data_IF_026583774977
#
_entry.id   IF_026583774977
#
_cell.length_a   1.000
_cell.length_b   1.000
_cell.length_c   1.000
_cell.angle_alpha   90.00
_cell.angle_beta   90.00
_cell.angle_gamma   90.00
#
_symmetry.space_group_name_H-M   'P 1'
#
loop_
_entity.id
_entity.type
_entity.pdbx_description
1 polymer ?
#
# COMPACT_ATOMS: atom_id res chain seq x y z
N UNK A 1 10.11 4.14 17.94
CA UNK A 1 11.46 4.13 16.73
C UNK A 1 12.95 4.62 17.27
N UNK A 2 13.45 2.83 16.76
CA UNK A 2 14.50 2.62 17.20
C UNK A 2 15.59 3.36 16.40
N UNK A 3 16.22 4.16 16.89
CA UNK A 3 18.03 4.81 16.52
C UNK A 3 19.12 4.31 16.21
N UNK A 4 18.91 2.44 16.60
CA UNK A 4 20.61 2.20 15.87
C UNK A 4 21.07 2.21 14.83
N UNK A 5 21.87 2.89 14.13
CA UNK A 5 22.31 2.30 12.49
C UNK A 5 22.96 0.86 12.44
N UNK A 6 22.98 0.16 13.10
CA UNK A 6 23.85 -1.02 12.87
C UNK A 6 22.68 -2.37 12.39
N UNK A 7 21.47 -2.04 12.19
CA UNK A 7 20.40 -3.09 11.83
C UNK A 7 20.23 -2.17 10.22
N UNK A 8 20.85 -1.55 9.66
CA UNK A 8 20.37 -1.55 8.56
C UNK A 8 21.99 -1.60 7.25
N UNK A 9 20.97 -2.25 6.21
CA UNK A 9 21.98 -3.15 5.38
C UNK A 9 22.73 -4.05 5.44
N UNK A 10 22.23 -5.46 6.44
CA UNK A 10 22.67 -6.96 6.16
C UNK A 10 21.83 -7.44 5.05
N UNK A 11 21.88 -8.16 4.65
CA UNK A 11 21.28 -9.88 3.78
C UNK A 11 20.98 -10.71 4.33
N UNK A 12 19.12 -10.36 4.21
CA UNK A 12 18.52 -11.59 5.37
C UNK A 12 19.07 -13.42 4.78
N UNK A 13 20.13 -13.61 4.10
CA UNK A 13 20.53 -14.91 4.05
C UNK A 13 21.75 -15.17 4.41
N UNK A 14 22.83 -14.21 5.59
CA UNK A 14 23.22 -14.82 6.07
C UNK A 14 23.74 -16.11 6.96
N UNK A 15 23.69 -16.84 7.22
CA UNK A 15 23.31 -17.78 8.04
C UNK A 15 24.85 -17.39 9.29
N UNK A 16 24.02 -17.10 10.13
CA UNK A 16 25.12 -17.04 11.59
C UNK A 16 25.22 -18.10 12.13
N UNK A 17 26.29 -18.85 11.58
CA UNK A 17 27.01 -19.82 11.95
C UNK A 17 28.59 -19.69 12.34
N UNK A 18 29.04 -18.44 11.52
CA UNK A 18 30.63 -17.94 12.20
C UNK A 18 30.59 -16.39 12.30
N UNK A 19 30.84 -15.95 13.15
CA UNK A 19 31.26 -14.41 13.56
C UNK A 19 32.60 -15.43 13.88
N UNK A 20 33.66 -14.81 12.66
CA UNK A 20 34.55 -15.03 12.61
C UNK A 20 35.68 -13.83 13.26
N UNK A 21 36.29 -14.39 14.11
CA UNK A 21 36.91 -13.50 15.60
C UNK A 21 38.08 -12.35 15.11
N UNK A 22 37.68 -11.77 13.68
CA UNK A 22 38.48 -10.95 12.70
C UNK A 22 37.82 -9.14 12.69
N UNK A 23 36.32 -9.16 12.87
CA UNK A 23 36.28 -7.55 12.80
C UNK A 23 36.70 -6.95 13.33
N UNK A 24 37.76 -6.58 13.57
CA UNK A 24 38.44 -5.45 14.58
C UNK A 24 37.53 -4.19 14.22
N UNK A 25 37.47 -3.97 15.63
CA UNK A 25 37.09 -2.76 16.28
C UNK A 25 37.95 -1.37 16.57
N UNK A 26 38.49 -0.70 15.94
CA UNK A 26 39.67 -0.09 16.12
C UNK A 26 39.41 0.44 17.75
N UNK A 27 40.53 -0.29 19.18
CA UNK A 27 40.58 0.28 20.18
C UNK A 27 40.04 -0.19 21.61
N UNK A 28 39.45 -1.73 21.33
CA UNK A 28 38.81 -2.33 22.08
C UNK A 28 40.09 -3.39 22.98
N UNK A 29 40.10 -3.02 24.43
CA UNK A 29 41.22 -4.14 24.91
C UNK A 29 40.78 -5.05 25.31
N UNK A 30 41.33 -6.10 25.27
CA UNK A 30 41.12 -7.80 25.36
C UNK A 30 40.58 -7.81 26.65
N UNK A 31 40.46 -7.45 27.42
CA UNK A 31 39.59 -7.41 29.03
C UNK A 31 37.90 -7.19 28.73
N UNK A 32 37.79 -6.84 27.52
CA UNK A 32 36.26 -6.63 27.81
C UNK A 32 35.24 -7.91 27.17
N UNK A 33 35.93 -8.68 26.84
CA UNK A 33 35.02 -9.92 26.00
C UNK A 33 34.36 -11.06 27.43
N UNK A 34 34.67 -10.92 28.64
CA UNK A 34 33.96 -11.75 29.65
C UNK A 34 32.93 -11.17 29.99
N UNK A 35 32.85 -9.80 29.72
CA UNK A 35 30.96 -9.44 29.86
C UNK A 35 30.18 -9.23 29.61
N UNK A 36 30.55 -9.11 27.97
CA UNK A 36 29.67 -9.30 26.93
C UNK A 36 28.88 -10.83 26.39
N UNK A 37 29.76 -12.11 26.71
CA UNK A 37 29.23 -12.92 26.38
C UNK A 37 28.09 -13.80 27.55
N UNK A 38 28.39 -13.05 28.92
CA UNK A 38 27.45 -13.20 30.04
C UNK A 38 25.90 -13.15 29.48
N UNK A 39 25.96 -11.83 29.12
CA UNK A 39 24.69 -11.08 28.21
C UNK A 39 23.71 -11.51 27.16
N UNK A 40 25.03 -11.93 26.18
CA UNK A 40 24.69 -12.83 25.13
C UNK A 40 23.50 -14.26 24.65
N UNK A 41 23.96 -15.20 25.83
CA UNK A 41 23.11 -16.08 25.89
C UNK A 41 21.54 -15.70 26.31
N UNK A 42 20.99 -14.81 27.36
CA UNK A 42 19.91 -14.75 27.81
C UNK A 42 19.09 -13.88 26.76
N UNK A 43 20.04 -13.47 25.40
CA UNK A 43 19.15 -12.73 24.23
C UNK A 43 19.24 -13.56 23.34
N UNK A 44 19.94 -15.14 23.33
CA UNK A 44 19.74 -15.64 22.23
C UNK A 44 18.40 -16.79 22.46
N UNK A 45 18.19 -16.96 24.25
CA UNK A 45 17.49 -18.15 24.59
C UNK A 45 16.34 -17.74 24.44
N UNK A 46 15.45 -16.66 24.06
CA UNK A 46 14.04 -16.34 24.12
C UNK A 46 13.73 -15.94 22.61
N UNK A 47 12.79 -17.23 22.15
CA UNK A 47 12.32 -17.21 21.33
C UNK A 47 11.45 -15.61 20.46
N UNK A 48 10.78 -15.46 21.26
CA UNK A 48 10.13 -14.30 21.25
C UNK A 48 11.06 -13.16 20.43
N UNK A 49 12.24 -13.07 20.63
CA UNK A 49 13.39 -11.79 19.72
C UNK A 49 14.27 -12.66 18.59
N UNK A 50 14.07 -13.85 18.39
CA UNK A 50 14.12 -14.09 16.93
C UNK A 50 13.15 -13.49 16.11
N UNK A 51 13.75 -13.21 14.81
CA UNK A 51 13.01 -12.75 13.94
C UNK A 51 12.25 -13.90 13.16
N UNK A 52 10.62 -13.66 13.18
CA UNK A 52 9.67 -13.54 12.65
C UNK A 52 9.89 -14.54 11.21
N UNK A 53 10.62 -15.70 11.02
CA UNK A 53 11.08 -16.45 10.01
C UNK A 53 9.52 -17.05 8.90
N UNK A 54 8.25 -16.80 9.41
CA UNK A 54 7.15 -17.34 9.11
C UNK A 54 6.32 -16.49 8.30
N UNK A 55 5.85 -16.25 7.31
CA UNK A 55 4.79 -15.31 6.42
C UNK A 55 3.64 -15.27 7.10
N UNK A 56 3.49 -13.92 7.97
CA UNK A 56 1.70 -14.69 8.37
C UNK A 56 0.92 -13.59 7.15
N UNK A 57 1.14 -12.25 7.14
CA UNK A 57 0.78 -10.96 6.60
C UNK A 57 1.99 -10.64 5.22
N UNK A 58 1.26 -10.78 4.03
CA UNK A 58 2.30 -9.94 2.74
C UNK A 58 2.67 -8.37 3.11
N UNK A 59 3.81 -7.99 2.80
CA UNK A 59 4.38 -6.52 3.13
C UNK A 59 5.02 -5.87 1.95
N UNK A 60 5.37 -6.63 0.80
CA UNK A 60 5.73 -6.18 -0.23
C UNK A 60 4.72 -6.69 -1.07
N UNK A 61 3.90 -6.48 -2.07
CA UNK A 61 3.18 -7.18 -3.43
C UNK A 61 3.40 -6.60 -4.45
N UNK A 62 3.10 -7.78 -5.19
CA UNK A 62 3.05 -7.27 -6.83
C UNK A 62 1.79 -7.38 -6.98
N UNK A 63 0.64 -6.99 -7.84
CA UNK A 63 -0.63 -7.35 -8.19
C UNK A 63 -0.61 -7.96 -9.54
N UNK A 64 -1.73 -7.85 -10.61
CA UNK A 64 -2.08 -8.92 -11.70
C UNK A 64 -0.63 -9.41 -12.44
N UNK A 65 -1.44 -10.43 -12.55
CA UNK A 65 -0.26 -11.47 -13.79
C UNK A 65 -1.54 -11.84 -14.58
N UNK A 66 -1.67 -11.65 -15.99
CA UNK A 66 -2.09 -11.98 -16.80
C UNK A 66 -1.62 -12.95 -17.98
N UNK A 67 -2.32 -14.01 -18.29
CA UNK A 67 -1.65 -15.00 -19.06
C UNK A 67 -3.12 -15.81 -20.17
N UNK A 68 -2.58 -15.66 -21.55
CA UNK A 68 -3.22 -15.96 -22.77
C UNK A 68 -2.48 -16.73 -23.62
N UNK A 69 -3.48 -18.36 -24.01
CA UNK A 69 -2.79 -19.04 -24.91
C UNK A 69 -2.96 -19.06 -26.12
N UNK A 70 -1.99 -19.03 -27.47
CA UNK A 70 -2.47 -18.20 -28.72
C UNK A 70 -1.70 -19.84 -29.88
N UNK A 71 -2.38 -19.24 -31.02
CA UNK A 71 -1.75 -20.17 -31.83
C UNK A 71 0.06 -20.14 -32.00
N UNK A 72 0.41 -21.69 -31.40
CA UNK A 72 1.74 -21.56 -31.63
C UNK A 72 2.36 -20.96 -29.86
N UNK A 73 1.83 -20.63 -29.09
CA UNK A 73 2.52 -20.69 -28.07
C UNK A 73 1.49 -19.88 -26.81
N UNK A 74 2.60 -19.30 -25.67
CA UNK A 74 1.95 -19.03 -24.63
C UNK A 74 2.37 -17.83 -24.15
N UNK A 75 1.29 -16.09 -24.06
CA UNK A 75 1.75 -15.48 -23.38
C UNK A 75 1.22 -15.23 -22.02
N UNK A 76 2.33 -14.38 -21.03
CA UNK A 76 2.31 -13.85 -19.88
C UNK A 76 2.32 -12.17 -20.29
N UNK A 77 1.95 -11.98 -19.04
CA UNK A 77 2.22 -10.11 -19.00
C UNK A 77 2.00 -9.43 -17.22
N UNK A 78 3.13 -9.04 -16.72
CA UNK A 78 3.08 -8.48 -15.19
C UNK A 78 3.28 -7.03 -15.41
N UNK A 79 3.04 -6.42 -14.53
CA UNK A 79 3.96 -4.91 -14.07
C UNK A 79 4.85 -4.85 -13.61
N UNK A 80 5.49 -3.87 -13.41
CA UNK A 80 7.08 -4.23 -12.93
C UNK A 80 6.90 -3.23 -11.31
N UNK A 81 5.40 -3.52 -10.81
CA UNK A 81 5.33 -2.54 -9.48
C UNK A 81 5.63 -3.51 -7.87
N UNK A 82 6.28 -3.21 -7.28
CA UNK A 82 5.93 -4.27 -6.23
C UNK A 82 5.80 -2.75 -4.90
N UNK A 83 4.35 -2.95 -4.54
CA UNK A 83 3.89 -1.62 -3.57
C UNK A 83 3.96 -2.23 -2.20
N UNK A 84 4.78 -1.42 -1.41
CA UNK A 84 4.30 -1.52 0.41
C UNK A 84 3.06 -1.01 1.07
N UNK A 85 2.27 -1.81 0.59
CA UNK A 85 0.57 -1.54 1.23
C UNK A 85 0.13 -0.26 0.28
N UNK A 86 0.00 1.19 0.74
CA UNK A 86 -0.52 1.95 -0.49
C UNK A 86 0.38 2.61 -1.38
N UNK A 87 1.84 2.64 -1.01
CA UNK A 87 3.02 3.37 -1.20
C UNK A 87 3.82 2.67 -2.72
N UNK A 88 3.79 3.06 -3.93
CA UNK A 88 4.76 2.21 -4.86
C UNK A 88 5.86 2.54 -4.65
N UNK A 89 6.32 1.82 -3.73
CA UNK A 89 8.34 1.59 -3.38
C UNK A 89 8.89 1.01 -3.99
N UNK A 90 8.79 0.16 -5.05
CA UNK A 90 9.82 -0.08 -6.06
C UNK A 90 9.21 -0.49 -7.20
N UNK A 91 9.65 0.67 -8.13
CA UNK A 91 8.95 0.73 -9.44
C UNK A 91 9.38 -0.10 -10.90
N UNK A 92 10.66 -0.99 -10.53
CA UNK A 92 11.30 -1.76 -11.41
C UNK A 92 11.56 -3.05 -11.07
N UNK A 93 10.55 -3.40 -10.40
CA UNK A 93 10.14 -5.43 -10.21
C UNK A 93 10.14 -5.84 -10.73
N UNK A 94 10.80 -7.05 -11.19
CA UNK A 94 10.79 -8.23 -12.44
C UNK A 94 10.13 -9.14 -11.54
N UNK A 95 8.64 -9.41 -12.23
CA UNK A 95 8.29 -10.35 -11.51
C UNK A 95 7.63 -11.72 -12.64
N UNK A 96 8.43 -11.81 -13.54
CA UNK A 96 8.39 -12.23 -14.47
C UNK A 96 9.63 -13.59 -14.77
N UNK A 97 9.57 -14.81 -14.11
CA UNK A 97 10.65 -15.67 -13.99
C UNK A 97 11.05 -16.45 -14.73
N UNK A 98 12.08 -16.59 -15.74
CA UNK A 98 12.55 -17.85 -16.71
C UNK A 98 12.81 -19.10 -16.16
N UNK A 99 12.16 -20.13 -16.14
CA UNK A 99 12.94 -21.61 -16.02
C UNK A 99 13.32 -22.77 -16.54
N UNK A 100 14.58 -23.05 -16.86
CA UNK A 100 15.19 -23.90 -18.46
C UNK A 100 14.44 -22.49 -19.64
N UNK A 101 14.44 -23.13 -20.27
CA UNK A 101 14.09 -23.07 -21.77
C UNK A 101 13.05 -22.40 -22.67
N UNK A 102 12.15 -23.50 -21.39
CA UNK A 102 10.73 -23.48 -22.15
C UNK A 102 9.39 -23.45 -21.21
N UNK A 103 10.24 -22.55 -20.15
CA UNK A 103 8.94 -22.39 -18.76
C UNK A 103 9.08 -21.22 -18.43
N UNK A 104 8.00 -20.66 -18.32
CA UNK A 104 7.97 -19.05 -17.57
C UNK A 104 6.71 -18.78 -16.28
N UNK A 105 7.60 -18.42 -15.51
CA UNK A 105 6.80 -18.15 -14.23
C UNK A 105 6.45 -16.79 -13.76
N UNK A 106 4.89 -16.55 -13.73
CA UNK A 106 4.43 -14.93 -13.16
C UNK A 106 3.73 -15.42 -11.96
N UNK A 107 4.35 -14.03 -11.50
CA UNK A 107 3.68 -14.23 -9.75
C UNK A 107 3.49 -12.89 -9.31
N UNK A 108 1.63 -13.40 -8.51
CA UNK A 108 1.01 -12.15 -7.67
C UNK A 108 2.11 -12.63 -6.34
N UNK A 109 1.47 -11.63 -5.64
CA UNK A 109 1.57 -11.82 -3.75
C UNK A 109 2.48 -10.95 -3.55
N UNK A 110 3.28 -11.83 -1.79
CA UNK A 110 3.95 -11.18 -1.57
C UNK A 110 5.57 -11.21 -2.41
N UNK A 111 6.27 -10.21 -2.58
CA UNK A 111 7.69 -10.04 -3.80
C UNK A 111 9.05 -11.32 -2.86
N UNK A 112 9.01 -11.29 -1.08
CA UNK A 112 9.64 -11.94 -0.56
C UNK A 112 10.08 -13.43 -0.46
N UNK A 113 8.61 -13.87 -0.61
CA UNK A 113 7.98 -15.39 -1.18
C UNK A 113 8.49 -15.62 -2.37
N UNK A 114 7.94 -14.43 -3.53
CA UNK A 114 8.47 -15.21 -5.04
C UNK A 114 10.10 -15.30 -5.19
N UNK A 115 10.68 -13.93 -4.21
CA UNK A 115 12.19 -14.50 -4.50
C UNK A 115 12.88 -15.93 -3.87
N UNK A 116 11.85 -16.07 -2.65
CA UNK A 116 12.12 -17.64 -2.23
C UNK A 116 11.86 -18.86 -2.94
N UNK A 117 10.67 -18.25 -4.12
CA UNK A 117 10.28 -19.12 -5.19
C UNK A 117 11.45 -19.52 -6.29
N UNK A 118 11.77 -18.35 -6.52
CA UNK A 118 12.77 -18.00 -7.28
C UNK A 118 14.11 -18.98 -7.35
N UNK A 119 14.80 -18.44 -6.06
CA UNK A 119 16.06 -19.70 -5.63
C UNK A 119 15.40 -20.92 -5.94
N UNK A 120 14.23 -21.53 -5.22
CA UNK A 120 14.14 -22.84 -4.91
C UNK A 120 13.87 -23.28 -6.68
N UNK A 121 13.24 -22.73 -7.29
CA UNK A 121 13.00 -23.15 -8.83
C UNK A 121 14.63 -23.64 -9.93
N UNK A 122 15.42 -22.15 -9.33
CA UNK A 122 16.55 -22.29 -10.10
C UNK A 122 17.85 -23.39 -8.94
N UNK A 123 17.81 -23.79 -8.03
CA UNK A 123 18.55 -24.75 -7.51
C UNK A 123 18.08 -26.06 -8.39
N UNK A 124 16.63 -26.54 -8.32
CA UNK A 124 16.13 -27.61 -9.04
C UNK A 124 16.64 -27.49 -10.48
N UNK A 125 16.53 -26.26 -10.77
CA UNK A 125 16.77 -26.45 -12.40
C UNK A 125 18.65 -26.74 -12.79
N UNK A 126 19.01 -26.53 -11.75
CA UNK A 126 20.71 -26.45 -11.52
C UNK A 126 21.22 -27.75 -11.20
N UNK A 127 20.20 -28.56 -10.05
CA UNK A 127 20.62 -30.18 -9.80
C UNK A 127 20.61 -30.84 -11.40
N UNK A 128 18.94 -30.62 -12.14
CA UNK A 128 18.72 -31.19 -13.39
C UNK A 128 19.78 -31.25 -14.26
N UNK A 129 20.16 -30.23 -14.29
CA UNK A 129 21.38 -29.30 -15.53
C UNK A 129 22.48 -30.32 -15.34
N UNK A 130 23.06 -30.60 -13.88
CA UNK A 130 23.78 -30.93 -13.17
C UNK A 130 24.12 -32.86 -13.60
N UNK A 131 22.71 -33.83 -14.13
CA UNK A 131 23.10 -34.59 -13.88
C UNK A 131 22.91 -34.94 -15.00
N UNK A 132 22.85 -34.10 -16.71
CA UNK A 132 23.01 -34.04 -18.39
C UNK A 132 22.31 -35.39 -18.57
N UNK A 133 21.34 -35.80 -18.51
CA UNK A 133 20.72 -37.28 -19.32
C UNK A 133 19.63 -36.86 -20.11
N UNK A 134 19.94 -35.60 -20.58
CA UNK A 134 19.12 -35.06 -21.75
C UNK A 134 17.86 -34.86 -21.33
N UNK A 135 17.46 -35.00 -20.57
CA UNK A 135 15.91 -34.82 -19.97
C UNK A 135 16.01 -33.02 -19.26
N UNK A 136 15.09 -32.80 -19.43
CA UNK A 136 15.24 -31.33 -19.03
C UNK A 136 12.90 -30.95 -18.49
N UNK A 137 13.35 -30.02 -17.40
CA UNK A 137 12.08 -29.97 -16.66
C UNK A 137 10.99 -28.90 -17.60
N UNK A 138 9.92 -29.65 -17.62
CA UNK A 138 8.92 -29.36 -18.93
C UNK A 138 7.88 -28.41 -17.70
N UNK A 139 7.33 -27.93 -18.35
CA UNK A 139 6.14 -26.77 -17.68
C UNK A 139 4.93 -27.54 -16.96
N UNK A 140 4.67 -28.64 -17.16
CA UNK A 140 3.69 -29.37 -15.97
C UNK A 140 4.25 -30.11 -15.15
N UNK A 141 6.05 -30.48 -15.00
CA UNK A 141 6.62 -30.52 -14.07
C UNK A 141 7.09 -29.79 -13.16
N UNK A 142 7.17 -28.66 -13.36
CA UNK A 142 7.24 -26.94 -12.99
C UNK A 142 5.99 -26.74 -12.17
N UNK A 143 4.90 -27.08 -13.23
CA UNK A 143 3.70 -26.74 -12.23
C UNK A 143 3.68 -27.67 -11.62
N UNK A 144 3.42 -29.22 -11.05
CA UNK A 144 3.11 -30.11 -10.18
C UNK A 144 4.01 -30.20 -9.04
N UNK A 145 5.49 -29.52 -9.09
CA UNK A 145 6.04 -28.95 -8.37
C UNK A 145 5.62 -27.91 -7.58
N UNK A 146 5.40 -26.90 -8.03
CA UNK A 146 4.42 -25.64 -7.40
C UNK A 146 3.61 -26.40 -6.81
N UNK A 147 2.75 -26.85 -7.12
CA UNK A 147 1.37 -27.45 -6.48
C UNK A 147 1.34 -28.13 -4.88
N UNK A 148 2.56 -29.20 -5.31
CA UNK A 148 2.83 -29.88 -4.11
C UNK A 148 3.81 -29.10 -3.16
N UNK A 149 4.46 -28.10 -3.48
CA UNK A 149 5.25 -27.11 -2.73
C UNK A 149 4.00 -25.86 -1.91
N UNK A 150 3.44 -25.68 -2.34
CA UNK A 150 2.18 -24.29 -2.00
C UNK A 150 1.06 -25.68 -0.85
N UNK A 151 0.98 -26.37 -1.59
CA UNK A 151 -0.01 -27.04 -0.56
C UNK A 151 0.79 -27.74 0.97
N UNK A 152 1.94 -28.19 0.74
CA UNK A 152 2.76 -28.72 1.66
C UNK A 152 3.42 -27.44 2.79
N UNK A 153 3.44 -26.44 1.97
CA UNK A 153 3.61 -25.32 3.12
C UNK A 153 1.98 -24.96 4.06
N UNK A 154 0.61 -24.54 2.88
CA UNK A 154 -0.73 -24.48 3.61
C UNK A 154 -0.42 -25.61 5.09
N UNK A 155 -0.24 -26.55 4.60
CA UNK A 155 -0.35 -28.01 5.94
C UNK A 155 0.29 -27.52 7.47
N UNK A 156 1.31 -27.09 6.44
CA UNK A 156 2.50 -26.40 7.85
C UNK A 156 2.06 -25.03 8.61
N UNK A 157 0.54 -24.35 8.21
CA UNK A 157 0.22 -23.05 8.42
C UNK A 157 1.22 -22.17 8.30
N UNK A 158 1.65 -22.33 7.26
CA UNK A 158 3.03 -21.46 6.88
C UNK A 158 3.21 -21.61 5.31
N UNK A 159 1.95 -20.87 4.79
CA UNK A 159 1.66 -20.55 3.05
C UNK A 159 2.86 -19.87 2.52
N UNK A 160 2.76 -19.47 2.08
CA UNK A 160 3.88 -18.77 0.58
C UNK A 160 2.25 -18.20 0.26
N UNK A 161 2.48 -16.52 0.63
CA UNK A 161 1.75 -15.46 -0.02
C UNK A 161 1.89 -15.14 -1.17
N UNK A 162 1.80 -16.37 -2.64
CA UNK A 162 1.77 -15.55 -3.83
C UNK A 162 0.30 -16.71 -4.46
N UNK A 163 0.25 -16.25 -5.83
CA UNK A 163 -0.72 -16.72 -7.25
C UNK A 163 0.32 -17.11 -8.07
N UNK A 164 0.51 -17.99 -8.36
CA UNK A 164 1.30 -18.54 -9.40
C UNK A 164 0.99 -18.80 -10.60
N UNK A 165 1.12 -18.45 -11.91
CA UNK A 165 1.06 -18.70 -13.60
C UNK A 165 2.10 -19.45 -14.16
N UNK A 166 1.84 -20.52 -14.45
CA UNK A 166 3.13 -21.14 -15.22
C UNK A 166 2.67 -20.84 -16.23
N UNK A 167 3.53 -20.97 -17.02
CA UNK A 167 3.17 -20.53 -18.67
C UNK A 167 4.68 -21.47 -19.93
N UNK A 168 4.27 -22.33 -20.61
CA UNK A 168 5.56 -22.91 -21.42
C UNK A 168 4.77 -23.71 -22.30
N UNK A 169 6.02 -24.07 -23.14
CA UNK A 169 5.75 -24.81 -24.30
C UNK A 169 6.70 -26.02 -24.47
N UNK A 170 5.53 -27.27 -24.46
CA UNK A 170 6.67 -28.73 -24.36
C UNK A 170 6.29 -29.61 -25.76
N UNK A 171 7.38 -29.96 -26.91
CA UNK A 171 6.54 -30.82 -27.75
C UNK A 171 5.75 -30.10 -28.85
N UNK A 172 5.46 -28.92 -28.89
CA UNK A 172 4.59 -27.42 -29.56
C UNK A 172 3.10 -27.82 -29.11
N UNK A 173 3.09 -28.47 -27.24
CA UNK A 173 1.92 -28.61 -26.58
C UNK A 173 1.99 -27.23 -25.85
N UNK A 174 1.25 -26.06 -26.18
CA UNK A 174 0.99 -24.97 -24.92
C UNK A 174 -0.23 -25.06 -23.95
N UNK A 175 1.19 -24.69 -22.25
CA UNK A 175 0.77 -24.88 -21.04
C UNK A 175 0.81 -23.69 -20.67
N UNK A 176 -0.69 -24.08 -19.84
CA UNK A 176 -1.15 -22.60 -19.23
C UNK A 176 -1.92 -22.99 -17.70
N UNK A 177 -1.19 -23.31 -16.61
CA UNK A 177 -1.55 -23.65 -15.10
C UNK A 177 -1.59 -22.45 -14.27
N UNK A 178 -2.45 -22.23 -13.30
CA UNK A 178 -2.87 -21.39 -12.26
C UNK A 178 -2.62 -22.14 -10.83
N UNK A 179 -1.55 -21.58 -9.79
CA UNK A 179 -1.82 -22.17 -8.59
C UNK A 179 -2.07 -21.12 -7.49
N UNK A 180 -2.41 -21.21 -6.25
CA UNK A 180 -2.59 -20.09 -5.02
C UNK A 180 -1.85 -20.54 -4.18
N UNK A 181 -1.83 -19.59 -3.04
CA UNK A 181 -1.16 -19.98 -1.85
C UNK A 181 -1.84 -21.51 -0.76
N UNK A 182 -3.48 -21.68 -0.91
CA UNK A 182 -3.82 -22.39 -0.89
C UNK A 182 -3.76 -23.99 -1.43
N UNK A 183 -2.79 -23.85 -2.32
CA UNK A 183 -2.73 -25.57 -3.25
C UNK A 183 -3.80 -25.40 -4.08
N UNK A 184 -4.91 -24.62 -4.12
CA UNK A 184 -5.96 -25.17 -5.75
C UNK A 184 -5.11 -24.42 -6.81
N UNK A 185 -5.37 -25.74 -7.56
CA UNK A 185 -4.75 -25.59 -9.12
C UNK A 185 -5.77 -25.70 -10.16
N UNK A 186 -5.67 -25.15 -11.25
CA UNK A 186 -6.21 -25.60 -12.37
C UNK A 186 -5.53 -24.77 -14.26
N UNK A 187 -6.04 -25.42 -14.82
CA UNK A 187 -5.83 -24.90 -16.34
C UNK A 187 -6.61 -24.31 -16.95
N UNK A 188 -6.12 -23.48 -17.58
CA UNK A 188 -7.29 -22.45 -18.48
C UNK A 188 -5.97 -22.07 -19.82
N UNK A 189 -7.28 -21.72 -20.52
CA UNK A 189 -6.64 -21.32 -22.10
C UNK A 189 -6.43 -19.81 -21.38
N UNK A 190 -7.23 -18.92 -20.47
CA UNK A 190 -6.67 -17.42 -19.93
C UNK A 190 -6.74 -17.41 -18.60
N UNK A 191 -5.76 -16.97 -18.16
CA UNK A 191 -5.44 -16.56 -16.61
C UNK A 191 -5.23 -15.49 -16.18
N UNK A 192 -6.00 -14.82 -15.33
CA UNK A 192 -5.48 -13.39 -14.29
C UNK A 192 -5.74 -13.81 -12.79
N UNK A 193 -4.71 -12.96 -12.43
CA UNK A 193 -4.55 -13.67 -10.86
C UNK A 193 -4.58 -12.15 -10.14
N UNK A 194 -5.15 -11.79 -9.17
CA UNK A 194 -5.77 -10.71 -8.38
C UNK A 194 -6.78 -9.88 -8.73
N UNK A 195 -6.74 -8.60 -8.70
CA UNK A 195 -7.39 -7.77 -9.62
C UNK A 195 -8.12 -7.64 -11.04
N UNK A 196 -7.00 -8.60 -11.94
CA UNK A 196 -6.72 -9.10 -12.84
C UNK A 196 -8.09 -9.64 -13.39
N UNK A 197 -8.12 -10.86 -12.20
CA UNK A 197 -9.51 -12.20 -12.40
C UNK A 197 -10.58 -11.51 -12.26
N UNK A 198 -10.80 -9.90 -11.89
CA UNK A 198 -12.04 -9.42 -12.16
C UNK A 198 -12.13 -8.71 -13.45
N UNK A 199 -11.27 -7.63 -13.76
CA UNK A 199 -11.06 -6.59 -15.06
C UNK A 199 -10.66 -7.48 -16.08
N UNK A 200 -9.39 -7.93 -16.28
CA UNK A 200 -9.15 -8.73 -17.36
C UNK A 200 -10.02 -9.84 -18.13
N UNK A 201 -9.32 -10.79 -16.86
CA UNK A 201 -10.20 -12.05 -17.50
C UNK A 201 -11.56 -11.81 -18.37
N UNK A 202 -12.73 -10.91 -17.95
CA UNK A 202 -13.69 -10.83 -18.99
C UNK A 202 -13.28 -10.64 -20.27
N UNK A 203 -12.43 -9.06 -20.74
CA UNK A 203 -12.13 -8.90 -21.79
C UNK A 203 -11.20 -9.96 -22.67
N UNK A 204 -10.14 -10.95 -21.77
CA UNK A 204 -9.42 -12.22 -21.87
C UNK A 204 -10.56 -13.37 -22.81
N UNK A 205 -11.87 -13.60 -22.03
CA UNK A 205 -12.34 -14.96 -22.64
C UNK A 205 -13.10 -14.33 -23.95
N UNK A 206 -14.08 -12.98 -23.79
CA UNK A 206 -14.30 -12.47 -24.52
C UNK A 206 -13.71 -12.48 -26.00
N UNK A 207 -12.20 -11.94 -25.95
CA UNK A 207 -11.35 -11.97 -27.13
C UNK A 207 -11.68 -13.23 -27.63
N UNK A 208 -11.10 -14.70 -27.08
CA UNK A 208 -10.81 -15.94 -27.22
C UNK A 208 -12.56 -16.46 -27.85
N UNK A 209 -13.15 -15.95 -27.21
CA UNK A 209 -14.66 -16.60 -27.74
C UNK A 209 -15.10 -16.13 -29.02
N UNK A 210 -14.85 -14.97 -29.37
CA UNK A 210 -14.85 -14.24 -30.88
C UNK A 210 -13.83 -14.53 -32.00
N UNK A 211 -13.01 -14.93 -31.21
CA UNK A 211 -11.59 -16.06 -32.41
C UNK A 211 -12.34 -17.33 -32.68
N UNK A 212 -13.56 -17.80 -31.76
CA UNK A 212 -13.60 -19.32 -32.25
C UNK A 212 -12.50 -20.06 -31.59
N UNK A 213 -11.92 -19.55 -30.33
CA UNK A 213 -11.14 -20.42 -29.63
C UNK A 213 -9.53 -19.89 -29.80
N UNK A 214 -8.38 -20.47 -28.70
CA UNK A 214 -7.20 -20.06 -28.66
C UNK A 214 -6.57 -20.61 -29.79
N UNK A 215 -6.38 -21.82 -30.53
CA UNK A 215 -5.85 -22.08 -31.66
C UNK A 215 -6.00 -20.90 -33.29
N UNK A 216 -6.87 -20.00 -32.98
CA UNK A 216 -7.36 -18.96 -34.10
C UNK A 216 -6.38 -17.70 -34.26
N UNK A 217 -5.95 -17.73 -32.68
CA UNK A 217 -5.38 -16.21 -32.12
C UNK A 217 -3.85 -16.32 -32.69
N UNK A 218 -3.64 -15.39 -33.45
CA UNK A 218 -2.44 -14.74 -33.57
C UNK A 218 -1.61 -14.62 -32.56
N UNK A 219 -0.03 -14.81 -32.72
CA UNK A 219 1.18 -14.01 -31.55
C UNK A 219 0.30 -12.31 -32.06
N UNK A 220 0.05 -11.51 -32.67
CA UNK A 220 -0.07 -10.24 -32.73
C UNK A 220 -1.41 -9.76 -32.67
N UNK A 221 -2.35 -10.97 -32.11
CA UNK A 221 -3.86 -10.43 -31.84
C UNK A 221 -3.60 -10.54 -30.47
N UNK A 222 -2.70 -11.46 -30.13
CA UNK A 222 -2.81 -12.14 -28.34
C UNK A 222 -2.07 -10.60 -28.12
N UNK A 223 -0.80 -9.86 -28.46
CA UNK A 223 -0.16 -8.99 -27.86
C UNK A 223 -1.44 -7.64 -28.03
N UNK A 224 -2.15 -7.33 -28.73
CA UNK A 224 -3.31 -6.49 -28.84
C UNK A 224 -4.38 -6.78 -27.66
N UNK A 225 -4.53 -8.13 -27.53
CA UNK A 225 -5.62 -8.46 -26.58
C UNK A 225 -5.11 -7.95 -24.84
N UNK A 226 -3.62 -8.75 -24.58
CA UNK A 226 -2.85 -8.06 -23.59
C UNK A 226 -2.35 -6.80 -22.92
N UNK A 227 -2.19 -6.40 -24.73
CA UNK A 227 -2.09 -4.54 -24.25
C UNK A 227 -3.79 -3.95 -23.80
N UNK A 228 -4.45 -4.44 -24.26
CA UNK A 228 -5.77 -3.27 -23.85
C UNK A 228 -5.88 -4.19 -22.29
N UNK A 229 -5.95 -5.56 -21.86
CA UNK A 229 -6.10 -5.60 -20.76
C UNK A 229 -5.19 -5.01 -19.72
N UNK A 230 -3.80 -4.76 -20.48
CA UNK A 230 -2.89 -4.10 -19.26
C UNK A 230 -3.29 -2.45 -19.12
N UNK A 231 -4.40 -2.15 -20.10
CA UNK A 231 -4.48 -0.51 -20.58
C UNK A 231 -5.75 -0.67 -19.40
N UNK A 232 -6.48 -1.19 -19.24
CA UNK A 232 -7.74 -1.08 -18.05
C UNK A 232 -7.09 -1.49 -16.95
N UNK A 233 -6.49 -2.42 -16.42
CA UNK A 233 -5.79 -2.43 -15.10
C UNK A 233 -5.56 -1.34 -14.74
N UNK A 234 -4.49 -0.55 -15.56
CA UNK A 234 -3.54 0.74 -15.27
C UNK A 234 -5.04 1.37 -15.14
N UNK A 235 -5.87 1.96 -15.43
CA UNK A 235 -7.03 2.70 -15.43
C UNK A 235 -7.78 2.74 -14.27
N UNK A 236 -8.00 0.94 -13.97
CA UNK A 236 -8.70 0.99 -12.55
C UNK A 236 -8.25 0.56 -11.63
N UNK A 237 -6.90 -0.39 -11.75
CA UNK A 237 -6.17 -0.82 -10.33
C UNK A 237 -5.24 0.58 -9.73
N UNK A 238 -5.36 0.87 -8.47
CA UNK A 238 -4.68 1.92 -7.86
C UNK A 238 -3.40 1.43 -7.78
N UNK A 239 -3.17 0.13 -7.55
CA UNK A 239 -1.83 -0.79 -7.12
C UNK A 239 -0.86 -1.73 -8.57
N UNK A 240 -1.55 -0.74 -9.82
CA UNK A 240 -0.66 -0.76 -11.05
C UNK A 240 -0.19 0.05 -11.46
N UNK A 241 1.00 0.15 -12.43
CA UNK A 241 1.88 0.75 -13.02
C UNK A 241 1.91 0.67 -14.34
N UNK A 242 1.91 1.93 -15.18
CA UNK A 242 2.25 2.11 -16.55
C UNK A 242 3.46 1.61 -17.34
N UNK A 243 4.28 0.75 -16.23
CA UNK A 243 5.47 -0.19 -16.75
C UNK A 243 5.24 -1.53 -16.75
N UNK A 244 5.61 -2.58 -17.30
CA UNK A 244 4.87 -3.88 -17.09
C UNK A 244 5.90 -4.86 -18.11
N UNK A 245 6.11 -5.79 -18.28
CA UNK A 245 7.00 -6.65 -19.16
C UNK A 245 5.86 -7.79 -19.26
N UNK A 246 6.44 -8.56 -20.80
CA UNK A 246 5.63 -9.21 -21.54
C UNK A 246 6.55 -10.65 -21.79
N UNK A 247 6.14 -11.74 -21.62
CA UNK A 247 6.89 -13.20 -21.76
C UNK A 247 6.42 -13.88 -22.45
N UNK A 248 6.56 -14.04 -24.36
CA UNK A 248 6.32 -15.29 -25.02
C UNK A 248 6.69 -16.23 -24.87
N UNK A 249 5.91 -17.73 -24.90
CA UNK A 249 6.70 -18.88 -24.81
C UNK A 249 6.29 -19.41 -26.49
N UNK A 250 7.21 -19.71 -26.87
CA UNK A 250 6.96 -20.64 -28.28
C UNK A 250 7.96 -21.67 -28.60
N UNK A 251 7.92 -22.48 -29.48
CA UNK A 251 8.42 -23.74 -29.02
C UNK A 251 9.73 -23.47 -29.57
N UNK A 252 10.46 -21.92 -30.26
CA UNK A 252 11.43 -21.43 -30.05
C UNK A 252 12.26 -21.26 -29.03
N UNK A 253 11.61 -21.00 -27.97
CA UNK A 253 11.80 -20.84 -26.41
C UNK A 253 11.27 -19.78 -25.68
N UNK A 254 11.72 -19.27 -24.79
CA UNK A 254 11.39 -17.96 -24.14
C UNK A 254 11.79 -16.75 -24.13
N UNK A 255 11.49 -15.86 -24.71
CA UNK A 255 11.66 -14.45 -24.98
C UNK A 255 10.66 -13.66 -23.79
N UNK A 256 11.31 -12.39 -22.84
CA UNK A 256 10.85 -11.49 -22.05
C UNK A 256 11.04 -10.13 -22.56
N UNK A 257 10.08 -9.43 -22.92
CA UNK A 257 10.61 -8.24 -23.14
C UNK A 257 11.30 -7.26 -21.89
N UNK A 258 12.17 -6.54 -22.58
CA UNK A 258 12.82 -5.18 -21.84
C UNK A 258 11.19 -4.49 -21.56
N UNK A 259 11.06 -3.65 -20.04
CA UNK A 259 9.95 -2.78 -19.62
C UNK A 259 9.29 -2.00 -20.22
N UNK A 260 7.87 -1.92 -21.22
CA UNK A 260 7.72 -0.76 -22.06
C UNK A 260 6.05 -0.15 -21.29
N UNK A 261 6.31 0.77 -21.75
CA UNK A 261 4.82 1.69 -21.70
C UNK A 261 3.99 1.59 -22.47
N UNK A 262 2.49 2.14 -21.95
CA UNK A 262 1.32 1.56 -23.17
C UNK A 262 1.12 3.23 -23.01
N UNK A 263 0.15 3.70 -24.26
CA UNK A 263 0.03 4.73 -24.64
C UNK A 263 -1.37 4.73 -23.92
N UNK A 264 -1.72 6.23 -23.26
CA UNK A 264 -3.20 6.36 -22.65
C UNK A 264 -3.92 7.25 -23.08
N UNK A 265 -5.34 7.62 -23.39
CA UNK A 265 -5.83 8.72 -23.49
C UNK A 265 -6.74 9.01 -22.15
N UNK A 266 -6.32 10.42 -21.68
CA UNK A 266 -7.37 11.34 -20.64
C UNK A 266 -7.65 12.43 -21.10
N UNK A 267 -8.36 12.76 -22.14
CA UNK A 267 -8.79 13.81 -23.15
C UNK A 267 -10.25 14.03 -22.51
N UNK A 268 -11.17 12.98 -22.28
CA UNK A 268 -12.41 12.96 -20.98
C UNK A 268 -12.41 14.23 -19.57
N UNK A 269 -11.28 13.72 -19.48
CA UNK A 269 -10.77 14.35 -17.80
C UNK A 269 -11.49 16.07 -18.31
N UNK A 270 -10.77 16.78 -19.01
CA UNK A 270 -11.72 18.40 -19.78
C UNK A 270 -12.60 18.77 -19.49
N UNK A 271 -13.68 17.81 -19.58
CA UNK A 271 -15.08 17.68 -20.51
C UNK A 271 -15.69 17.55 -18.42
N UNK A 272 -15.24 16.43 -17.56
CA UNK A 272 -15.66 16.95 -16.12
C UNK A 272 -15.55 17.92 -15.15
N UNK A 273 -16.63 18.42 -15.02
CA UNK A 273 -16.19 19.75 -13.69
C UNK A 273 -17.49 19.37 -12.34
N UNK A 274 -17.01 19.04 -11.45
CA UNK A 274 -17.77 18.73 -10.15
C UNK A 274 -18.59 17.56 -9.83
N UNK A 275 -19.02 17.50 -9.17
CA UNK A 275 -19.21 15.78 -8.93
C UNK A 275 -20.55 15.95 -8.80
N UNK A 276 -21.68 16.93 -9.67
CA UNK A 276 -23.34 17.55 -8.99
C UNK A 276 -23.46 18.94 -9.80
N UNK A 277 -24.49 19.56 -9.29
CA UNK A 277 -24.62 21.11 -10.02
C UNK A 277 -23.94 22.20 -9.90
N UNK A 278 -22.73 22.46 -10.66
CA UNK A 278 -22.10 23.24 -11.11
C UNK A 278 -22.02 23.59 -12.42
N UNK A 279 -23.25 24.37 -12.41
CA UNK A 279 -23.40 25.32 -13.57
C UNK A 279 -22.76 26.64 -13.71
N UNK A 280 -21.37 27.10 -14.53
CA UNK A 280 -20.97 27.66 -15.05
C UNK A 280 -20.65 28.37 -16.19
N UNK A 281 -21.83 28.50 -17.27
CA UNK A 281 -21.65 29.20 -17.95
C UNK A 281 -21.90 30.60 -17.70
N UNK A 282 -20.90 31.09 -17.56
CA UNK A 282 -21.16 33.00 -18.01
C UNK A 282 -20.32 32.81 -19.21
N UNK A 283 -20.82 33.28 -20.71
CA UNK A 283 -19.90 33.46 -21.71
C UNK A 283 -20.92 34.60 -22.11
N UNK A 284 -20.29 36.05 -22.35
CA UNK A 284 -20.69 37.33 -22.94
C UNK A 284 -19.71 37.87 -22.96
N UNK A 285 -19.01 37.43 -23.32
CA UNK A 285 -18.18 39.01 -23.75
C UNK A 285 -18.55 39.60 -24.90
N UNK A 286 -18.94 41.15 -24.75
CA UNK A 286 -19.48 41.99 -25.54
C UNK A 286 -18.90 41.86 -27.03
N UNK A 287 -20.08 41.78 -27.35
CA UNK A 287 -20.13 42.67 -28.84
C UNK A 287 -20.41 43.99 -29.17
N UNK A 288 -19.27 44.64 -28.79
CA UNK A 288 -19.21 46.20 -29.27
C UNK A 288 -18.68 46.14 -30.63
N UNK A 289 -19.85 46.83 -31.45
CA UNK A 289 -19.77 48.13 -32.61
C UNK A 289 -19.26 47.26 -33.74
N UNK A 290 -20.37 47.13 -34.56
CA UNK A 290 -20.10 47.66 -35.96
C UNK A 290 -19.05 48.41 -36.50
N UNK A 291 -18.12 48.23 -37.35
CA UNK A 291 -17.51 48.61 -38.01
C UNK A 291 -16.62 47.89 -39.66
N UNK A 292 -17.20 47.88 -40.64
CA UNK A 292 -17.02 47.87 -41.62
C UNK A 292 -15.49 48.55 -42.27
N UNK A 293 -14.27 47.50 -42.79
CA UNK A 293 -13.52 48.60 -43.95
C UNK A 293 -12.09 47.80 -43.32
N UNK A 294 -11.31 46.74 -44.52
CA UNK A 294 -10.70 46.83 -45.16
C UNK A 294 -9.02 47.51 -44.67
N UNK A 295 -7.91 46.34 -44.54
CA UNK A 295 -6.74 46.69 -45.06
C UNK A 295 -5.43 46.13 -44.31
N UNK A 296 -4.89 45.28 -44.31
CA UNK A 296 -3.42 45.44 -44.53
C UNK A 296 -2.09 45.41 -43.45
N UNK A 297 -1.43 44.38 -43.30
CA UNK A 297 0.25 44.54 -42.68
C UNK A 297 0.23 44.41 -41.38
N UNK A 298 1.15 43.28 -41.56
CA UNK A 298 2.36 43.05 -40.41
C UNK A 298 2.21 43.61 -39.02
N UNK A 299 3.52 42.34 -38.40
CA UNK A 299 4.09 42.57 -37.36
C UNK A 299 3.79 41.60 -35.86
N UNK A 300 4.98 40.93 -35.55
CA UNK A 300 4.99 40.35 -33.86
C UNK A 300 5.96 41.73 -33.29
N UNK A 301 6.29 41.18 -32.13
CA UNK A 301 5.68 40.62 -31.05
C UNK A 301 6.12 41.67 -30.02
N UNK A 302 5.38 41.78 -28.88
CA UNK A 302 6.15 41.80 -27.19
C UNK A 302 5.29 41.61 -26.02
N UNK A 303 6.04 41.07 -25.44
CA UNK A 303 5.39 40.59 -23.69
C UNK A 303 5.26 41.44 -22.79
N UNK A 304 3.81 41.00 -22.06
CA UNK A 304 4.37 41.15 -20.74
C UNK A 304 2.98 40.70 -19.81
N UNK A 305 3.87 40.59 -18.77
CA UNK A 305 3.44 39.47 -17.17
C UNK A 305 2.14 40.19 -16.54
N UNK A 306 1.13 39.21 -16.36
CA UNK A 306 -0.16 39.15 -15.90
C UNK A 306 0.24 38.81 -13.95
N UNK A 307 0.70 39.43 -12.81
CA UNK A 307 0.68 38.66 -11.55
C UNK A 307 -1.13 38.48 -10.74
N UNK A 308 -0.31 37.48 -10.81
CA UNK A 308 -1.44 36.42 -9.68
C UNK A 308 -2.05 37.30 -8.69
N UNK A 309 -3.32 37.50 -8.06
CA UNK A 309 -3.71 37.91 -6.97
C UNK A 309 -4.66 36.97 -6.53
N UNK A 310 -4.18 36.66 -4.95
CA UNK A 310 -4.57 35.62 -4.33
C UNK A 310 -6.03 35.22 -4.06
N UNK A 311 -6.07 33.81 -4.72
CA UNK A 311 -7.61 33.08 -3.94
C UNK A 311 -7.93 33.11 -2.74
N UNK A 312 -9.10 33.18 -1.87
CA UNK A 312 -9.22 32.73 -0.56
C UNK A 312 -9.23 30.83 -0.39
N UNK A 313 -8.57 30.17 0.00
CA UNK A 313 -8.55 28.84 0.21
C UNK A 313 -9.62 28.04 0.42
N UNK A 314 -10.12 27.19 0.10
CA UNK A 314 -11.60 26.48 -0.06
C UNK A 314 -11.90 25.86 1.62
N UNK A 315 -12.87 25.80 2.35
CA UNK A 315 -13.44 25.63 3.04
C UNK A 315 -13.43 23.76 3.47
N UNK A 316 -12.56 23.22 4.28
CA UNK A 316 -12.45 22.06 4.14
C UNK A 316 -13.43 21.51 5.26
N UNK A 317 -14.49 20.15 4.66
CA UNK A 317 -15.37 19.67 4.88
C UNK A 317 -14.83 18.36 5.35
N UNK A 318 -15.17 18.41 7.41
CA UNK A 318 -14.76 17.19 7.98
C UNK A 318 -15.11 15.81 7.47
N UNK A 319 -14.22 15.22 7.17
CA UNK A 319 -14.36 13.80 6.92
C UNK A 319 -14.73 12.57 8.16
N UNK A 320 -14.31 13.54 9.79
CA UNK A 320 -14.13 12.30 10.63
C UNK A 320 -15.77 12.59 11.07
N UNK A 321 -16.28 10.86 11.27
CA UNK A 321 -17.54 11.36 12.13
C UNK A 321 -17.46 11.43 13.57
N UNK A 322 -16.21 11.11 14.14
CA UNK A 322 -15.56 11.69 15.38
C UNK A 322 -15.78 12.63 15.91
N UNK A 323 -15.74 13.73 14.77
CA UNK A 323 -15.77 15.49 15.25
C UNK A 323 -17.03 15.65 14.97
N UNK A 324 -17.97 15.42 14.34
CA UNK A 324 -19.30 15.89 14.18
C UNK A 324 -19.86 15.50 15.30
N UNK A 325 -20.06 14.40 15.64
CA UNK A 325 -20.22 13.96 17.13
C UNK A 325 -20.25 14.71 18.06
N UNK A 326 -18.82 15.30 18.45
CA UNK A 326 -18.53 16.41 19.05
C UNK A 326 -19.31 17.66 18.64
N UNK A 327 -19.65 17.47 17.59
CA UNK A 327 -20.35 19.14 17.72
C UNK A 327 -22.14 19.38 17.96
N UNK A 328 -22.25 17.96 17.63
CA UNK A 328 -23.72 17.51 18.43
C UNK A 328 -23.86 17.71 19.67
N UNK A 329 -23.22 18.82 20.65
CA UNK A 329 -23.45 18.73 21.53
C UNK A 329 -25.22 19.56 21.76
N UNK A 330 -25.23 18.99 23.11
CA UNK A 330 -27.06 19.73 23.58
C UNK A 330 -28.48 18.97 22.88
N UNK A 331 -27.58 18.12 22.05
CA UNK A 331 -28.75 17.46 21.01
C UNK A 331 -29.32 15.81 21.39
N UNK A 332 -30.67 15.92 21.47
CA UNK A 332 -31.10 14.73 21.35
C UNK A 332 -30.88 13.43 20.84
N UNK A 333 -30.35 12.31 21.18
CA UNK A 333 -29.96 11.41 20.25
C UNK A 333 -30.49 9.89 20.62
N UNK A 334 -30.19 9.32 20.06
CA UNK A 334 -30.86 7.30 20.13
C UNK A 334 -29.74 6.98 19.71
N UNK A 335 -29.08 6.00 21.25
CA UNK A 335 -27.98 5.17 21.10
C UNK A 335 -27.91 3.62 20.87
N UNK A 336 -28.32 2.95 19.86
CA UNK A 336 -28.08 1.46 20.04
C UNK A 336 -26.57 0.86 20.24
N UNK A 337 -26.38 0.42 21.62
CA UNK A 337 -25.37 -0.64 22.25
C UNK A 337 -25.05 -2.21 21.63
N UNK A 338 -24.26 -2.72 21.71
CA UNK A 338 -23.33 -3.99 20.98
C UNK A 338 -24.02 -4.76 22.12
N UNK A 339 -24.77 -4.77 22.98
CA UNK A 339 -25.89 -5.85 23.80
C UNK A 339 -27.24 -5.10 23.82
N UNK A 340 -27.68 -4.76 22.64
CA UNK A 340 -29.15 -4.38 22.35
C UNK A 340 -29.59 -3.69 23.28
N UNK A 341 -28.96 -3.01 24.21
CA UNK A 341 -29.50 -2.06 25.06
C UNK A 341 -29.75 -0.53 24.04
N UNK A 342 -31.18 -0.09 24.26
CA UNK A 342 -31.10 1.41 23.65
C UNK A 342 -31.35 2.11 24.76
N UNK A 343 -30.78 3.12 24.30
CA UNK A 343 -30.78 4.85 25.43
C UNK A 343 -30.97 5.97 24.41
N UNK A 344 -31.78 6.69 24.88
CA UNK A 344 -32.61 7.45 24.38
C UNK A 344 -32.11 8.85 25.49
N UNK A 345 -30.92 10.29 25.00
CA UNK A 345 -30.76 11.42 26.08
C UNK A 345 -30.88 12.09 25.10
N UNK A 346 -30.00 13.93 25.48
CA UNK A 346 -29.44 14.67 25.21
C UNK A 346 -27.69 14.37 25.61
N UNK A 347 -26.95 14.39 24.27
CA UNK A 347 -25.34 14.53 24.37
C UNK A 347 -25.16 16.02 25.47
N UNK A 348 -24.61 15.79 26.29
CA UNK A 348 -23.74 16.68 26.86
C UNK A 348 -22.53 17.04 26.44
N UNK A 349 -21.62 15.66 26.21
CA UNK A 349 -20.02 16.14 25.56
C UNK A 349 -19.92 14.43 25.23
N UNK A 350 -18.92 14.57 24.02
CA UNK A 350 -18.39 13.22 23.57
C UNK A 350 -17.21 13.55 22.95
N UNK A 351 -15.82 12.54 23.52
CA UNK A 351 -14.28 12.38 23.32
C UNK A 351 -13.91 12.13 22.04
N UNK A 352 -12.73 11.98 21.73
CA UNK A 352 -11.98 11.22 20.63
C UNK A 352 -12.47 9.79 20.70
N UNK A 353 -11.89 9.33 21.69
CA UNK A 353 -12.88 7.71 21.44
C UNK A 353 -13.93 7.38 21.52
N UNK A 354 -14.98 8.12 21.50
CA UNK A 354 -16.37 8.30 20.86
C UNK A 354 -16.87 7.70 22.36
N UNK A 355 -16.03 7.99 23.60
CA UNK A 355 -17.07 7.88 24.91
C UNK A 355 -17.92 9.55 24.58
N UNK A 356 -19.68 8.97 25.36
CA UNK A 356 -20.53 9.86 24.78
C UNK A 356 -20.81 9.47 26.39
N UNK A 357 -21.27 11.35 26.86
CA UNK A 357 -22.06 11.60 28.47
C UNK A 357 -23.57 12.09 27.98
N UNK A 358 -24.35 11.62 28.74
CA UNK A 358 -25.96 11.92 28.03
C UNK A 358 -26.33 12.43 29.22
N UNK A 359 -27.25 13.20 29.40
CA UNK A 359 -28.45 13.83 29.93
C UNK A 359 -29.85 13.71 30.16
N UNK A 360 -30.72 13.29 31.03
CA UNK A 360 -31.71 13.29 30.80
C UNK A 360 -32.34 11.78 30.01
N UNK A 361 -32.09 11.01 30.58
CA UNK A 361 -31.81 9.54 29.50
C UNK A 361 -32.76 8.61 30.09
N UNK A 362 -33.33 8.15 29.14
CA UNK A 362 -34.28 6.72 29.25
C UNK A 362 -33.32 5.77 28.40
N UNK A 363 -32.82 4.44 29.06
CA UNK A 363 -32.36 3.75 28.70
C UNK A 363 -33.40 2.47 29.08
N UNK A 364 -33.40 1.54 27.42
CA UNK A 364 -34.41 0.53 27.56
C UNK A 364 -33.59 -0.60 27.43
N UNK A 365 -33.30 -1.61 28.49
CA UNK A 365 -32.64 -3.10 28.35
C UNK A 365 -33.25 -3.59 27.70
N UNK A 366 -32.84 -4.67 26.75
CA UNK A 366 -33.43 -5.87 26.00
C UNK A 366 -34.35 -6.72 26.97
N UNK A 367 -35.64 -6.30 26.51
CA UNK A 367 -36.50 -7.27 27.61
C UNK A 367 -36.85 -6.98 28.81
N UNK A 368 -36.70 -5.13 28.96
CA UNK A 368 -37.29 -5.22 30.68
C UNK A 368 -37.76 -3.74 30.60
N UNK A 369 -38.64 -3.19 30.60
CA UNK A 369 -39.49 -1.67 31.37
C UNK A 369 -38.13 -0.99 30.95
N UNK A 370 -38.38 0.51 30.69
CA UNK A 370 -37.25 1.31 30.16
C UNK A 370 -37.21 2.19 31.67
N UNK A 371 -35.96 2.54 32.33
CA UNK A 371 -35.60 3.10 33.05
C UNK A 371 -34.80 4.41 33.09
N UNK A 372 -35.66 5.50 33.40
CA UNK A 372 -35.07 7.13 33.37
C UNK A 372 -33.96 7.11 34.44
N UNK A 373 -32.79 7.91 34.03
CA UNK A 373 -31.67 8.13 34.55
C UNK A 373 -31.08 9.53 34.30
N UNK A 374 -30.38 10.21 35.45
CA UNK A 374 -30.16 11.33 34.82
C UNK A 374 -29.22 11.87 34.13
N UNK A 375 -28.08 10.83 34.38
CA UNK A 375 -26.99 10.99 33.35
C UNK A 375 -26.45 9.89 33.37
N UNK A 376 -26.23 9.37 32.16
CA UNK A 376 -24.87 8.40 31.86
C UNK A 376 -23.96 8.52 31.04
N UNK A 377 -23.23 7.68 31.31
CA UNK A 377 -21.50 7.75 30.79
C UNK A 377 -21.52 6.24 29.83
N UNK A 378 -21.42 6.77 28.41
CA UNK A 378 -21.46 5.45 27.57
C UNK A 378 -20.06 5.35 26.75
N UNK A 379 -18.93 3.71 27.08
CA UNK A 379 -17.97 3.93 26.53
C UNK A 379 -17.84 3.72 24.91
N UNK A 380 -17.44 4.40 24.15
CA UNK A 380 -16.83 4.66 22.62
C UNK A 380 -17.23 3.20 21.86
N UNK A 381 -16.36 2.44 22.70
CA UNK A 381 -16.36 1.00 21.96
C UNK A 381 -17.76 0.01 22.09
N UNK A 382 -18.63 0.47 23.09
CA UNK A 382 -19.89 -0.36 23.20
C UNK A 382 -20.88 0.24 22.75
N UNK A 383 -20.57 1.44 21.28
CA UNK A 383 -22.03 1.80 20.61
C UNK A 383 -21.51 1.42 19.25
N UNK A 384 -22.37 0.61 18.71
CA UNK A 384 -23.31 0.15 17.66
C UNK A 384 -23.58 1.15 16.71
N UNK A 385 -24.65 1.69 17.01
CA UNK A 385 -24.56 2.82 16.22
C UNK A 385 -25.91 3.97 16.70
N UNK A 386 -25.41 5.34 16.43
CA UNK A 386 -26.26 6.63 17.08
C UNK A 386 -27.26 6.71 15.37
N UNK A 387 -28.43 6.92 16.62
CA UNK A 387 -29.63 7.43 15.65
C UNK A 387 -29.70 9.03 15.90
N UNK A 388 -29.79 9.89 14.55
CA UNK A 388 -29.70 11.84 14.92
C UNK A 388 -30.93 11.74 14.96
N UNK A 389 -31.57 13.35 15.21
CA UNK A 389 -33.02 13.65 14.65
C UNK A 389 -33.23 13.92 13.22
N UNK A 390 -34.16 13.73 12.52
CA UNK A 390 -34.05 14.29 10.77
C UNK A 390 -34.38 15.58 10.98
N UNK A 391 -34.26 16.41 12.13
CA UNK A 391 -34.37 17.73 12.21
C UNK A 391 -33.03 18.74 12.05
N UNK A 392 -32.09 17.73 12.33
CA UNK A 392 -30.89 18.17 11.83
C UNK A 392 -30.40 19.20 10.95
N UNK A 393 -29.37 20.40 11.33
CA UNK A 393 -28.87 20.83 10.04
C UNK A 393 -27.12 20.58 9.30
N UNK A 394 -27.67 19.21 8.68
CA UNK A 394 -26.16 18.39 8.37
C UNK A 394 -25.13 19.13 8.41
N UNK A 395 -25.36 20.17 7.10
CA UNK A 395 -24.68 20.61 6.02
C UNK A 395 -23.68 21.45 6.86
N UNK A 396 -24.17 22.12 7.78
CA UNK A 396 -23.93 23.67 8.51
C UNK A 396 -22.45 23.04 9.71
N UNK A 397 -22.76 21.54 10.45
CA UNK A 397 -22.04 20.96 11.56
C UNK A 397 -21.05 20.03 10.67
N UNK A 398 -21.04 19.69 9.61
CA UNK A 398 -20.00 18.92 8.63
C UNK A 398 -18.65 20.25 8.33
N UNK A 399 -18.93 21.13 8.72
CA UNK A 399 -17.60 22.57 8.29
C UNK A 399 -17.05 22.64 9.38
N UNK A 400 -15.13 22.57 8.95
CA UNK A 400 -14.83 22.37 10.28
C UNK A 400 -14.13 23.80 10.21
N UNK A 401 -14.32 24.37 11.62
CA UNK A 401 -13.26 25.51 11.49
C UNK A 401 -12.12 25.30 11.66
N UNK A 402 -11.18 26.60 10.59
CA UNK A 402 -9.87 26.02 10.99
C UNK A 402 -9.37 26.47 11.90
N UNK A 403 -8.28 25.51 12.07
CA UNK A 403 -7.42 26.14 13.16
C UNK A 403 -6.96 27.75 12.98
N UNK A 404 -7.64 28.66 14.09
CA UNK A 404 -6.87 30.10 14.25
C UNK A 404 -5.58 29.76 14.45
N UNK A 405 -4.70 30.12 13.17
CA UNK A 405 -3.79 30.57 13.35
C UNK A 405 -3.41 31.69 14.63
N UNK A 406 -2.39 30.59 15.25
CA UNK A 406 -1.67 31.68 16.32
C UNK A 406 -0.65 32.96 15.72
N UNK A 407 -1.18 34.03 16.15
CA UNK A 407 -0.37 34.99 15.65
C UNK A 407 1.12 35.23 15.63
N UNK A 408 2.03 34.86 14.52
CA UNK A 408 3.28 34.90 14.15
C UNK A 408 3.70 36.32 15.07
N UNK A 409 4.88 36.49 16.40
CA UNK A 409 5.61 37.34 16.95
C UNK A 409 6.33 37.95 15.90
N UNK A 410 6.09 39.41 15.25
CA UNK A 410 6.93 40.09 14.45
C UNK A 410 8.21 40.33 15.73
N UNK A 411 9.60 39.82 14.48
CA UNK A 411 10.93 39.82 14.53
C UNK A 411 10.66 41.32 14.35
N UNK A 412 11.35 42.41 14.69
CA UNK A 412 11.54 43.59 14.97
C UNK A 412 13.35 43.83 14.15
N UNK A 413 13.48 44.23 13.28
CA UNK A 413 14.92 44.77 12.92
C UNK A 413 16.03 45.21 13.46
N UNK A 414 17.08 45.97 13.28
CA UNK A 414 18.00 46.33 13.61
C UNK A 414 18.21 47.66 14.07
N UNK A 415 18.87 47.71 14.92
CA UNK A 415 18.98 49.65 15.74
C UNK A 415 19.73 49.63 16.82
N UNK A 416 20.86 50.69 16.78
CA UNK A 416 21.39 50.74 17.81
C UNK A 416 21.13 51.78 18.64
N UNK A 417 21.49 52.01 19.84
CA UNK A 417 22.23 53.32 21.21
C UNK A 417 21.53 52.62 22.02
N UNK A 418 22.94 52.58 22.84
CA UNK A 418 23.53 53.12 24.01
C UNK A 418 22.62 52.81 25.74
N UNK A 419 24.10 52.86 26.40
CA UNK A 419 24.08 52.79 27.81
C UNK A 419 23.58 51.95 28.83
N UNK A 420 24.14 51.20 29.95
CA UNK A 420 25.06 51.17 30.88
C UNK A 420 25.18 51.60 31.83
N UNK A 421 25.62 50.37 32.41
CA UNK A 421 25.69 50.07 34.23
C UNK A 421 25.11 48.64 34.11
N UNK A 422 26.32 47.94 34.76
CA UNK A 422 27.61 48.06 35.68
C UNK A 422 27.22 46.81 36.51
N UNK A 423 28.03 45.97 36.74
CA UNK A 423 29.24 44.93 37.49
C UNK A 423 28.05 44.39 38.82
N UNK A 424 28.38 42.89 38.94
CA UNK A 424 28.94 42.06 39.85
C UNK A 424 28.94 40.71 39.52
N UNK A 425 30.08 40.43 39.09
CA UNK A 425 30.67 38.85 39.62
C UNK A 425 30.63 38.30 41.23
N UNK A 426 30.69 37.52 41.04
CA UNK A 426 31.34 35.96 42.02
C UNK A 426 30.35 34.64 42.45
N UNK A 427 31.53 33.75 41.58
CA UNK A 427 32.31 33.41 41.65
C UNK A 427 32.80 32.47 43.40
N UNK A 428 32.62 30.85 42.98
CA UNK A 428 32.77 29.92 43.21
C UNK A 428 33.44 30.21 44.65
N UNK A 429 32.93 28.76 45.16
CA UNK A 429 33.44 27.98 46.53
C UNK A 429 32.77 26.80 46.65
N UNK A 430 33.75 25.92 46.27
CA UNK A 430 33.48 24.08 46.82
C UNK A 430 34.29 24.22 48.47
N UNK A 431 33.45 22.83 49.19
CA UNK A 431 33.87 22.75 50.05
C UNK A 431 33.30 21.36 50.79
N UNK A 432 32.68 20.04 50.49
CA UNK A 432 34.08 19.39 51.34
C UNK A 432 33.51 18.28 52.63
N UNK A 433 33.67 17.12 52.29
CA UNK A 433 33.30 16.21 53.63
C UNK A 433 32.54 15.96 54.43
N UNK A 434 32.28 14.85 54.39
CA UNK A 434 31.27 14.51 56.00
C UNK A 434 30.24 13.45 56.27
N UNK A 435 31.01 12.14 56.43
CA UNK A 435 30.57 11.25 57.03
C UNK A 435 29.53 10.88 58.04
N UNK A 436 28.33 10.10 57.69
CA UNK A 436 27.52 9.52 58.57
C UNK A 436 26.67 8.37 58.38
N UNK A 437 26.86 7.44 58.87
CA UNK A 437 26.38 6.18 59.23
C UNK A 437 24.89 5.98 59.55
N UNK A 438 24.21 5.15 59.28
CA UNK A 438 22.88 4.43 60.15
C UNK A 438 21.87 3.95 58.95
N UNK A 439 21.76 2.52 59.30
CA UNK A 439 22.07 1.48 59.78
C UNK A 439 20.09 1.29 60.41
N UNK A 440 19.14 -0.02 59.55
CA UNK A 440 18.22 0.30 60.53
C UNK A 440 16.92 0.57 60.33
N UNK A 441 15.89 -0.32 60.09
CA UNK A 441 15.33 -1.41 59.62
C UNK A 441 13.73 -1.75 59.75
N UNK A 442 13.64 -2.84 59.21
CA UNK A 442 12.27 -3.90 59.29
C UNK A 442 11.69 -3.43 58.07
#
# INVERSE_FOLDING_TARGET
>A
MDYFPGNWGNPRSRDDSFLDSHDYLPGARPSDHSRVAAKTEDFISNPSHLPRTHTQQPVVTGTSVIGLRFKGGVMLAADNLASYGSLARFRDAERLLKVGDLTVVGASGDISDLQYIQHMLVNLETKEKYIDDGHRLGPVNVFEYLCQVMYARRTKVNPLWNSLVVAGVKNEEPFLGYVDLQGTSYQSPTIATGFGGHLAQPILRKALELAGGHENVTEEDAIKIIEDCMRVLYYRDARSLNKFQRATVTSAGVSITESYSLETDWGFAEKIRGYGAKLIKKKSEYEVGQVQVQSSRSDQPSSTSCSLTNATPPVSVSRNPFRFLMKCSSETVTIELKNGTIVHGTITSVDMQMNTHLKNVKMTVRGREPVSLDTLGIRGNNVRYVILPDALPIDTLLVDDAPKAKGKKKDGGPGLGGRGRGGRGRGRGGRGGGRGRGRGGR
#
